data_IF_863990842428
#
_entry.id   IF_863990842428
#
_cell.length_a   1.000
_cell.length_b   1.000
_cell.length_c   1.000
_cell.angle_alpha   90.00
_cell.angle_beta   90.00
_cell.angle_gamma   90.00
#
_symmetry.space_group_name_H-M   'P 1'
#
loop_
_entity.id
_entity.type
_entity.pdbx_description
1 polymer ?
#
# COMPACT_ATOMS: atom_id res chain seq x y z
N UNK A 1 -32.16 -6.73 -13.20
CA UNK A 1 -31.22 -6.32 -12.70
C UNK A 1 -31.08 -4.75 -11.32
N UNK A 2 -32.67 -4.55 -11.14
CA UNK A 2 -33.25 -3.90 -9.75
C UNK A 2 -32.61 -4.46 -8.45
N UNK A 3 -33.67 -5.71 -8.70
CA UNK A 3 -33.34 -6.59 -7.20
C UNK A 3 -31.95 -6.48 -6.40
N UNK A 4 -31.24 -6.85 -7.73
CA UNK A 4 -29.66 -7.37 -6.63
C UNK A 4 -29.55 -6.02 -6.19
N UNK A 5 -29.83 -4.73 -7.00
CA UNK A 5 -29.08 -3.41 -6.59
C UNK A 5 -29.77 -2.81 -5.02
N UNK A 6 -31.05 -3.44 -5.17
CA UNK A 6 -31.56 -2.79 -4.10
C UNK A 6 -31.73 -3.66 -3.03
N UNK A 7 -30.79 -4.98 -2.72
CA UNK A 7 -30.51 -5.86 -1.71
C UNK A 7 -28.97 -5.15 -1.67
N UNK A 8 -27.58 -4.74 -1.90
CA UNK A 8 -26.65 -4.23 -1.89
C UNK A 8 -26.97 -3.11 -0.93
N UNK A 9 -27.75 -2.08 -1.26
CA UNK A 9 -28.39 -1.28 -0.72
C UNK A 9 -29.13 -1.32 0.54
N UNK A 10 -29.66 -1.73 0.88
CA UNK A 10 -30.75 -2.61 1.88
C UNK A 10 -29.13 -2.89 2.68
N UNK A 11 -28.27 -3.72 2.07
CA UNK A 11 -27.34 -4.55 3.34
C UNK A 11 -26.15 -3.07 3.54
N UNK A 12 -25.93 -2.54 2.72
CA UNK A 12 -25.22 -1.22 3.19
C UNK A 12 -25.63 -0.17 4.01
N UNK A 13 -26.70 -0.36 3.93
CA UNK A 13 -27.44 0.73 4.90
C UNK A 13 -27.56 0.03 6.14
N UNK A 14 -27.94 -1.39 6.47
CA UNK A 14 -28.31 -1.71 7.44
C UNK A 14 -26.85 -1.72 8.25
N UNK A 15 -25.69 -1.84 7.54
CA UNK A 15 -24.21 -1.84 8.18
C UNK A 15 -23.77 -0.47 8.67
N UNK A 16 -24.69 0.66 7.79
CA UNK A 16 -24.20 1.77 8.16
C UNK A 16 -24.66 1.96 9.71
N UNK A 17 -26.12 1.69 9.70
CA UNK A 17 -26.32 1.83 11.27
C UNK A 17 -25.94 1.41 12.13
N UNK A 18 -25.42 0.13 12.18
CA UNK A 18 -24.44 -0.26 13.06
C UNK A 18 -22.92 -0.30 13.14
N UNK A 19 -22.97 1.47 12.45
CA UNK A 19 -21.53 1.31 12.54
C UNK A 19 -20.16 0.56 11.76
N UNK A 20 -20.64 -0.90 11.76
CA UNK A 20 -19.84 -1.98 10.99
C UNK A 20 -19.41 -1.66 9.61
N UNK A 21 -19.80 -0.63 8.74
CA UNK A 21 -19.39 -0.03 7.38
C UNK A 21 -18.28 0.64 7.34
N UNK A 22 -18.67 1.20 8.59
CA UNK A 22 -16.96 2.40 8.93
C UNK A 22 -15.44 1.33 9.20
N UNK A 23 -15.71 0.43 9.90
CA UNK A 23 -14.85 -0.60 10.39
C UNK A 23 -14.53 -1.52 9.25
N UNK A 24 -15.27 -1.50 7.87
CA UNK A 24 -14.49 -2.68 7.21
C UNK A 24 -14.00 -1.44 5.90
N UNK A 25 -14.87 -0.41 5.93
CA UNK A 25 -14.15 0.54 4.60
C UNK A 25 -12.89 0.94 5.79
N UNK A 26 -12.79 1.22 7.04
CA UNK A 26 -11.24 1.93 7.36
C UNK A 26 -10.38 0.61 7.42
N UNK A 27 -11.02 -0.73 7.73
CA UNK A 27 -9.62 -1.79 7.82
C UNK A 27 -9.33 -2.37 6.19
N UNK A 28 -9.81 -1.81 5.03
CA UNK A 28 -9.37 -2.29 3.69
C UNK A 28 -8.60 -0.57 3.32
N UNK A 29 -9.15 0.67 3.70
CA UNK A 29 -8.27 1.74 3.44
C UNK A 29 -6.78 1.37 4.25
N UNK A 30 -6.88 0.92 5.61
CA UNK A 30 -5.86 0.51 6.33
C UNK A 30 -4.68 -0.47 5.13
N UNK A 31 -5.38 -1.14 5.18
CA UNK A 31 -4.70 -2.50 4.30
C UNK A 31 -4.04 -2.19 3.25
N UNK A 32 -4.95 -1.32 2.16
CA UNK A 32 -4.71 -0.34 1.14
C UNK A 32 -3.37 0.32 1.28
N UNK A 33 -3.10 1.41 2.23
CA UNK A 33 -2.41 2.04 2.80
C UNK A 33 -1.07 1.13 3.48
N UNK A 34 -1.14 0.70 3.84
CA UNK A 34 -0.17 -0.79 4.38
C UNK A 34 0.33 -1.12 3.71
N UNK A 35 0.01 -1.75 2.18
CA UNK A 35 0.79 -2.04 1.28
C UNK A 35 0.97 -1.14 0.06
N UNK A 36 0.26 -0.61 -0.47
CA UNK A 36 0.54 0.74 -1.12
C UNK A 36 2.40 1.30 -0.92
N UNK A 37 1.85 2.13 -0.01
CA UNK A 37 3.47 2.84 0.68
C UNK A 37 4.40 2.16 0.46
N UNK A 38 4.81 0.78 0.69
CA UNK A 38 6.27 0.29 0.53
C UNK A 38 6.14 -0.41 -0.97
N UNK A 39 5.53 -0.50 -2.15
CA UNK A 39 5.44 -0.73 -3.31
C UNK A 39 6.05 0.80 -3.50
N UNK A 40 5.70 1.36 -3.27
CA UNK A 40 7.07 2.95 -3.61
C UNK A 40 8.38 2.98 -3.41
N UNK A 41 8.98 1.97 -2.51
CA UNK A 41 9.86 1.96 -1.96
C UNK A 41 11.04 0.84 -3.13
N UNK A 42 10.70 0.02 -3.23
CA UNK A 42 10.65 -0.91 -4.90
C UNK A 42 10.84 0.04 -5.91
N UNK A 43 9.77 1.42 -6.46
CA UNK A 43 10.13 2.08 -7.50
C UNK A 43 11.22 3.27 -6.87
N UNK A 44 11.38 3.07 -5.68
CA UNK A 44 12.85 4.23 -5.22
C UNK A 44 14.15 3.01 -5.45
N UNK A 45 13.89 2.07 -5.56
CA UNK A 45 15.09 1.10 -5.90
C UNK A 45 15.52 1.09 -7.15
N UNK A 46 14.17 0.66 -8.24
CA UNK A 46 14.46 0.90 -9.37
C UNK A 46 15.40 2.30 -9.98
N UNK A 47 14.66 3.16 -9.59
CA UNK A 47 14.92 4.70 -9.50
C UNK A 47 16.26 4.49 -9.28
N UNK A 48 16.97 4.36 -8.34
CA UNK A 48 18.40 4.32 -7.62
C UNK A 48 19.42 3.33 -8.93
N UNK A 49 18.48 2.11 -8.63
CA UNK A 49 19.34 1.25 -9.95
C UNK A 49 19.81 1.81 -11.68
N UNK A 50 18.39 2.36 -12.30
CA UNK A 50 18.77 3.09 -13.14
C UNK A 50 19.31 4.36 -13.46
N UNK A 51 19.15 5.07 -12.38
CA UNK A 51 20.18 6.04 -12.14
C UNK A 51 22.01 5.77 -11.56
N UNK A 52 22.46 4.41 -11.08
CA UNK A 52 23.13 4.35 -11.09
C UNK A 52 23.82 4.02 -12.19
N UNK A 53 23.45 3.55 -13.40
CA UNK A 53 23.69 2.99 -14.16
C UNK A 53 23.76 4.40 -15.47
N UNK A 54 23.33 5.10 -15.21
CA UNK A 54 22.95 6.19 -16.43
C UNK A 54 24.18 7.56 -15.91
N UNK A 55 24.37 7.68 -14.88
CA UNK A 55 25.18 9.09 -14.07
C UNK A 55 26.86 8.07 -12.85
N UNK A 56 27.56 8.55 -13.18
CA UNK A 56 28.73 8.28 -12.83
C UNK A 56 28.42 8.95 -11.15
N UNK A 57 27.51 9.48 -10.92
CA UNK A 57 27.33 9.95 -9.32
C UNK A 57 26.87 8.68 -8.35
N UNK A 58 28.04 7.79 -7.93
CA UNK A 58 27.29 6.60 -6.76
C UNK A 58 26.63 7.11 -5.71
N UNK A 59 26.55 8.05 -4.80
CA UNK A 59 26.21 8.28 -3.68
C UNK A 59 24.16 8.62 -3.50
N UNK A 60 23.75 9.11 -4.28
CA UNK A 60 22.31 9.42 -4.47
C UNK A 60 21.72 8.00 -4.92
N UNK A 61 22.14 7.50 -6.17
CA UNK A 61 21.50 6.19 -6.00
C UNK A 61 21.58 5.26 -5.21
N UNK A 62 22.62 4.92 -4.74
CA UNK A 62 23.20 3.81 -3.16
C UNK A 62 21.83 4.57 -2.20
N UNK A 63 21.55 5.56 -1.72
CA UNK A 63 20.82 6.24 -0.94
C UNK A 63 19.79 5.81 -1.33
N UNK A 64 18.92 6.30 -2.69
CA UNK A 64 17.49 5.80 -3.32
C UNK A 64 17.33 4.30 -2.67
N UNK A 65 18.46 3.75 -3.46
CA UNK A 65 18.07 1.77 -3.87
C UNK A 65 18.09 1.71 -2.17
N UNK A 66 18.71 2.01 -1.05
CA UNK A 66 19.56 1.84 -0.04
C UNK A 66 18.00 1.88 0.84
N UNK A 67 17.44 3.37 1.02
CA UNK A 67 16.23 3.81 1.83
C UNK A 67 14.91 2.87 1.42
N UNK A 68 14.51 2.84 -0.43
CA UNK A 68 13.51 2.31 -0.45
C UNK A 68 13.86 0.88 -0.66
N UNK A 69 14.59 -0.14 0.03
CA UNK A 69 14.58 -1.54 -0.34
C UNK A 69 15.12 -2.00 1.15
N UNK A 70 15.45 -1.05 2.38
CA UNK A 70 15.33 -0.77 3.52
C UNK A 70 14.04 -1.12 4.37
N UNK A 71 13.44 -0.16 3.77
CA UNK A 71 11.77 0.28 3.80
C UNK A 71 10.90 -0.57 3.60
N UNK A 72 11.48 -1.28 2.17
CA UNK A 72 10.46 -2.69 1.67
C UNK A 72 10.65 -4.15 2.52
N UNK A 73 11.69 -4.27 2.70
CA UNK A 73 12.33 -5.37 3.43
C UNK A 73 11.73 -5.19 5.49
N UNK A 74 11.90 -4.19 5.52
CA UNK A 74 11.16 -3.93 7.10
C UNK A 74 9.72 -4.07 6.76
N UNK A 75 9.00 -3.55 5.90
CA UNK A 75 7.64 -3.50 5.81
C UNK A 75 7.52 -5.14 5.68
N UNK A 76 7.94 -5.60 4.75
CA UNK A 76 7.53 -7.42 4.80
C UNK A 76 8.36 -7.96 5.95
N UNK A 77 8.85 -7.58 6.81
CA UNK A 77 9.49 -8.59 8.22
C UNK A 77 8.17 -7.80 9.15
N UNK A 78 7.59 -6.46 9.07
CA UNK A 78 6.70 -6.23 9.97
C UNK A 78 5.55 -6.95 9.39
N UNK A 79 5.38 -7.54 8.63
CA UNK A 79 4.11 -8.00 7.64
C UNK A 79 4.15 -9.82 8.49
N UNK A 80 5.41 -10.20 8.70
CA UNK A 80 5.90 -11.46 8.61
C UNK A 80 5.43 -11.72 10.52
N UNK A 81 5.21 -10.77 11.28
CA UNK A 81 5.31 -10.78 12.33
C UNK A 81 4.02 -10.36 13.61
N UNK A 82 3.13 -9.77 12.23
CA UNK A 82 1.94 -8.99 13.07
C UNK A 82 0.98 -10.27 12.34
#
# INVERSE_FOLDING_TARGET
MSESQNSLKNTIQVWNEEGRLYVVVGMITAILSLVFIPLFGLLAVYCGYKLYDTQEKTVLPIVMAGLGGFGFLFWVYFLTTV
#
